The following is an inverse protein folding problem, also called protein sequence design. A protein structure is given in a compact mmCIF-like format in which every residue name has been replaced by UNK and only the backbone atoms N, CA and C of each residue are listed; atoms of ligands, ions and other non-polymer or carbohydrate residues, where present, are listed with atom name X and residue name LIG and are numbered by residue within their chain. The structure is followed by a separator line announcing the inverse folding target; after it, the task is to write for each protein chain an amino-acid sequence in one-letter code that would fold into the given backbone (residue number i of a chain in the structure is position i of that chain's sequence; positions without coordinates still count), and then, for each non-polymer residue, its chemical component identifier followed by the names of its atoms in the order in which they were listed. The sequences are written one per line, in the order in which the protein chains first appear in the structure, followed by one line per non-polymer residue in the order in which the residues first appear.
data_IF_965989955907
#
_entry.id   IF_965989955907
#
_cell.length_a   1.000
_cell.length_b   1.000
_cell.length_c   1.000
_cell.angle_alpha   90.00
_cell.angle_beta   90.00
_cell.angle_gamma   90.00
#
_symmetry.space_group_name_H-M   'P 1'
#
loop_
_entity.id
_entity.type
_entity.pdbx_description
1 polymer ?
#
# COMPACT_ATOMS: atom_id res chain seq x y z
N UNK A 1 -4.66 46.12 96.66
CA UNK A 1 -5.17 46.47 95.57
C UNK A 1 -4.24 45.01 94.46
N UNK A 2 -4.64 43.87 94.03
CA UNK A 2 -4.64 42.62 93.19
C UNK A 2 -4.93 43.05 91.93
N UNK A 3 -3.71 42.82 91.00
CA UNK A 3 -4.14 43.22 90.18
C UNK A 3 -4.01 41.79 89.01
N UNK A 4 -5.29 41.13 88.95
CA UNK A 4 -5.75 40.13 87.77
C UNK A 4 -5.22 40.25 86.45
N UNK A 5 -3.90 39.33 85.93
CA UNK A 5 -4.03 39.34 84.40
C UNK A 5 -4.77 38.35 83.85
N UNK A 6 -5.49 38.70 82.85
CA UNK A 6 -6.08 38.08 81.82
C UNK A 6 -5.03 38.06 80.80
N UNK A 7 -4.69 36.19 80.35
CA UNK A 7 -4.29 36.05 78.91
C UNK A 7 -5.21 35.85 78.11
N UNK A 8 -5.31 36.12 77.05
CA UNK A 8 -5.96 35.48 75.97
C UNK A 8 -5.17 35.14 75.31
N UNK A 9 -5.63 33.30 75.52
CA UNK A 9 -4.91 32.29 74.23
C UNK A 9 -6.04 32.35 73.00
N UNK A 10 -5.08 33.31 72.07
CA UNK A 10 -5.54 32.78 70.27
C UNK A 10 -4.92 31.79 69.63
N UNK A 11 -6.11 30.45 69.74
CA UNK A 11 -5.80 29.48 69.44
C UNK A 11 -6.11 29.75 67.44
N UNK A 12 -5.16 29.77 67.04
CA UNK A 12 -4.88 29.99 65.61
C UNK A 12 -5.28 28.36 64.92
N UNK A 13 -6.33 28.60 64.14
CA UNK A 13 -7.01 27.13 63.73
C UNK A 13 -6.39 26.93 61.82
N UNK A 14 -5.51 26.40 61.89
CA UNK A 14 -4.74 26.13 60.79
C UNK A 14 -5.24 24.99 60.21
N UNK A 15 -6.26 25.52 58.92
CA UNK A 15 -7.18 25.27 57.85
C UNK A 15 -6.07 23.95 56.86
N UNK A 16 -5.79 23.44 57.30
CA UNK A 16 -4.56 22.28 56.40
C UNK A 16 -6.35 22.04 54.69
N UNK A 17 -6.11 22.91 53.74
CA UNK A 17 -6.66 22.56 52.41
C UNK A 17 -6.16 21.14 52.35
N UNK A 18 -6.65 20.11 52.38
CA UNK A 18 -5.99 18.83 51.64
C UNK A 18 -6.25 19.01 50.15
N UNK A 19 -5.24 19.48 49.33
CA UNK A 19 -5.46 19.60 47.57
C UNK A 19 -5.56 18.11 47.49
N UNK A 20 -6.34 17.59 46.78
CA UNK A 20 -6.51 16.21 46.37
C UNK A 20 -5.62 16.48 45.07
N UNK A 21 -4.63 15.15 45.26
CA UNK A 21 -3.92 15.15 44.25
C UNK A 21 -4.56 14.44 42.89
N UNK A 22 -4.89 15.16 41.76
CA UNK A 22 -5.14 14.58 40.81
C UNK A 22 -4.93 13.49 40.15
N UNK A 23 -5.81 12.17 40.12
CA UNK A 23 -5.04 10.99 39.58
C UNK A 23 -4.52 11.58 38.29
N UNK A 24 -3.13 10.81 38.09
CA UNK A 24 -2.80 10.82 36.53
C UNK A 24 -2.86 9.80 36.12
N UNK A 25 -4.10 9.50 34.96
CA UNK A 25 -4.59 8.55 34.10
C UNK A 25 -3.64 8.42 33.41
N UNK A 26 -2.96 7.66 32.68
CA UNK A 26 -1.88 7.48 31.74
C UNK A 26 -2.60 7.12 30.43
N UNK A 27 -2.26 7.50 28.93
CA UNK A 27 -3.29 6.55 27.89
C UNK A 27 -3.06 7.91 26.71
N UNK A 28 -3.84 7.66 25.92
CA UNK A 28 -4.06 8.15 24.62
C UNK A 28 -4.96 9.12 24.80
N UNK A 29 -4.58 10.77 24.72
CA UNK A 29 -5.76 11.67 24.54
C UNK A 29 -6.17 12.33 23.34
N UNK A 30 -5.48 12.07 22.12
CA UNK A 30 -5.98 11.97 20.51
C UNK A 30 -7.20 11.85 20.71
N UNK A 31 -7.90 12.64 20.38
CA UNK A 31 -9.58 12.27 20.06
C UNK A 31 -9.81 11.67 18.78
N UNK A 32 -8.70 11.91 17.65
CA UNK A 32 -8.64 11.24 16.29
C UNK A 32 -7.87 9.77 16.03
N UNK A 33 -7.37 9.32 17.73
CA UNK A 33 -7.17 8.02 17.40
C UNK A 33 -7.62 7.12 17.58
N UNK A 34 -7.67 5.59 17.54
CA UNK A 34 -9.33 4.40 17.53
C UNK A 34 -8.66 3.99 18.49
N UNK A 35 -7.53 4.45 19.88
CA UNK A 35 -7.45 3.89 21.16
C UNK A 35 -7.67 5.15 22.23
N UNK A 36 -8.39 6.23 21.68
CA UNK A 36 -8.74 7.33 22.57
C UNK A 36 -9.35 6.55 23.58
N UNK A 37 -8.30 7.41 25.06
CA UNK A 37 -9.41 7.05 26.35
C UNK A 37 -9.71 8.55 27.01
N UNK A 38 -10.98 8.59 26.82
CA UNK A 38 -11.71 9.79 27.68
C UNK A 38 -11.21 10.12 29.12
N UNK A 39 -10.85 9.57 29.52
CA UNK A 39 -10.35 9.04 30.92
C UNK A 39 -8.68 9.72 30.92
N UNK A 40 -7.68 9.42 30.17
CA UNK A 40 -6.51 9.68 30.43
C UNK A 40 -6.79 11.34 30.49
N UNK A 41 -5.65 11.78 31.64
CA UNK A 41 -4.77 13.05 31.90
C UNK A 41 -3.75 12.99 31.09
N UNK A 42 -3.04 12.49 30.74
CA UNK A 42 -1.70 11.99 30.49
C UNK A 42 -1.36 11.21 29.27
N UNK A 43 -0.84 12.05 28.05
CA UNK A 43 -0.52 11.23 26.85
C UNK A 43 1.11 10.64 27.02
N UNK A 44 0.88 9.21 27.34
CA UNK A 44 2.02 8.53 27.09
C UNK A 44 2.10 7.61 25.87
N UNK A 45 2.32 8.30 24.84
CA UNK A 45 1.94 8.49 23.03
C UNK A 45 1.78 7.22 22.58
N UNK A 46 0.63 6.01 23.20
CA UNK A 46 0.58 4.92 23.00
C UNK A 46 -0.35 5.07 21.80
N UNK A 47 -1.00 6.53 21.20
CA UNK A 47 -2.51 6.95 20.38
C UNK A 47 -1.86 5.76 18.92
N UNK A 48 -2.96 5.15 18.49
CA UNK A 48 -2.71 4.16 17.26
C UNK A 48 -4.03 4.60 16.30
N UNK A 49 -3.40 4.68 14.88
CA UNK A 49 -4.52 5.04 13.95
C UNK A 49 -4.16 3.71 12.54
N UNK A 50 -5.39 4.14 11.93
CA UNK A 50 -5.52 3.53 10.81
C UNK A 50 -5.41 3.66 9.25
N UNK A 51 -4.73 3.44 8.41
CA UNK A 51 -4.16 3.15 6.79
C UNK A 51 -4.82 2.33 6.51
N UNK A 52 -5.54 2.61 5.29
CA UNK A 52 -6.31 2.40 4.28
C UNK A 52 -5.58 2.61 2.64
N UNK A 53 -4.59 1.41 2.07
CA UNK A 53 -4.18 1.19 0.80
C UNK A 53 -5.31 1.03 -0.63
N UNK A 54 -5.64 2.13 -0.78
CA UNK A 54 -6.53 1.36 -2.26
C UNK A 54 -5.90 1.66 -3.36
N UNK A 55 -6.27 0.25 -4.05
CA UNK A 55 -5.67 0.35 -4.92
C UNK A 55 -6.55 0.22 -6.80
N UNK A 56 -6.31 0.91 -7.43
CA UNK A 56 -7.43 1.65 -8.39
C UNK A 56 -6.60 1.38 -9.82
N UNK A 57 -7.23 0.83 -10.92
CA UNK A 57 -6.76 0.76 -12.27
C UNK A 57 -7.41 1.68 -13.25
N UNK A 58 -6.68 2.50 -14.36
CA UNK A 58 -7.75 3.54 -14.77
C UNK A 58 -6.65 2.88 -16.52
N UNK A 59 -7.05 3.71 -17.51
CA UNK A 59 -6.95 3.53 -18.84
C UNK A 59 -7.41 4.91 -19.43
N UNK A 60 -5.98 5.84 -19.60
CA UNK A 60 -6.15 6.68 -20.16
C UNK A 60 -6.86 7.87 -19.18
N UNK A 61 -6.89 7.78 -17.77
CA UNK A 61 -6.98 8.45 -16.50
C UNK A 61 -8.19 7.85 -16.55
N UNK A 62 -9.31 7.17 -17.15
CA UNK A 62 -10.74 6.72 -16.82
C UNK A 62 -11.03 5.22 -15.89
N UNK A 63 -11.38 4.98 -15.06
CA UNK A 63 -11.43 3.78 -14.62
C UNK A 63 -11.73 2.70 -15.61
N UNK A 64 -11.38 1.53 -15.44
CA UNK A 64 -10.80 0.79 -15.92
C UNK A 64 -12.79 0.13 -16.61
N UNK A 65 -12.94 -0.69 -17.31
CA UNK A 65 -14.17 -1.06 -17.97
C UNK A 65 -13.34 -2.45 -18.46
N UNK A 66 -14.21 -3.84 -18.07
CA UNK A 66 -13.61 -5.14 -18.28
C UNK A 66 -14.78 -5.25 -19.30
N UNK A 67 -14.12 -6.46 -20.35
CA UNK A 67 -14.88 -7.45 -21.50
C UNK A 67 -15.27 -6.26 -22.85
N UNK A 68 -14.98 -5.17 -22.49
CA UNK A 68 -15.30 -4.11 -23.56
C UNK A 68 -13.97 -3.60 -24.85
N UNK A 69 -14.20 -3.95 -25.71
CA UNK A 69 -13.32 -3.57 -26.90
C UNK A 69 -13.28 -2.16 -26.65
N UNK A 70 -13.03 -1.25 -26.50
CA UNK A 70 -13.20 0.16 -26.17
C UNK A 70 -11.70 0.97 -26.19
N UNK A 71 -10.28 0.00 -25.72
CA UNK A 71 -9.06 0.84 -25.59
C UNK A 71 -8.50 0.99 -26.47
N UNK A 72 -7.45 1.99 -26.71
CA UNK A 72 -6.43 1.48 -27.95
C UNK A 72 -5.20 1.54 -27.38
N UNK A 73 -3.84 1.10 -27.62
CA UNK A 73 -2.83 1.24 -26.90
C UNK A 73 -1.96 2.17 -28.01
N UNK A 74 -1.12 2.58 -27.81
CA UNK A 74 0.51 3.57 -28.33
C UNK A 74 0.39 2.75 -30.06
N UNK A 75 0.29 1.36 -29.85
CA UNK A 75 0.77 0.65 -31.22
C UNK A 75 -0.99 0.99 -32.31
N UNK A 76 -1.78 2.08 -31.64
CA UNK A 76 -2.98 1.71 -32.50
C UNK A 76 -3.83 0.46 -32.73
N UNK A 77 -3.43 -0.21 -31.74
CA UNK A 77 -4.32 -1.55 -31.29
C UNK A 77 -5.61 -1.17 -30.47
N UNK A 78 -6.95 -1.72 -31.27
CA UNK A 78 -7.65 -1.73 -30.35
C UNK A 78 -7.98 -3.17 -29.63
N UNK A 79 -8.15 -3.04 -28.34
CA UNK A 79 -7.88 -3.99 -27.30
C UNK A 79 -8.99 -4.02 -26.02
N UNK A 80 -9.44 -5.32 -25.37
CA UNK A 80 -10.40 -5.21 -23.96
C UNK A 80 -9.61 -5.74 -22.85
N UNK A 81 -9.97 -5.74 -21.83
CA UNK A 81 -8.97 -6.22 -20.87
C UNK A 81 -10.34 -7.62 -20.19
N UNK A 82 -9.66 -8.56 -20.60
CA UNK A 82 -10.40 -9.64 -19.53
C UNK A 82 -10.16 -10.56 -18.26
N UNK A 83 -8.73 -10.28 -17.74
CA UNK A 83 -8.24 -10.58 -16.63
C UNK A 83 -7.14 -9.92 -16.33
N UNK A 84 -6.80 -8.65 -15.26
CA UNK A 84 -5.86 -8.45 -14.93
C UNK A 84 -5.96 -9.02 -13.12
N UNK A 85 -4.49 -9.43 -13.03
CA UNK A 85 -4.25 -9.74 -12.16
C UNK A 85 -2.45 -9.53 -11.23
N UNK A 86 -1.89 -9.38 -10.26
CA UNK A 86 -0.58 -8.91 -9.99
C UNK A 86 -0.61 -8.82 -8.38
N UNK A 87 1.15 -9.29 -8.39
CA UNK A 87 1.65 -9.09 -7.22
C UNK A 87 2.38 -7.64 -6.79
N UNK A 88 1.79 -6.94 -5.57
CA UNK A 88 2.92 -6.18 -4.96
C UNK A 88 3.46 -6.98 -3.61
N UNK A 89 4.88 -6.79 -3.65
CA UNK A 89 5.55 -6.96 -2.41
C UNK A 89 6.34 -5.63 -1.94
N UNK A 90 6.67 -6.19 -0.59
CA UNK A 90 7.26 -4.71 0.58
C UNK A 90 6.74 -3.57 0.75
N UNK A 91 5.47 -3.89 0.36
CA UNK A 91 4.89 -2.38 0.67
C UNK A 91 4.94 -1.63 1.81
N UNK A 92 5.62 -0.93 1.77
CA UNK A 92 6.65 -0.35 2.73
C UNK A 92 6.28 1.70 2.92
N UNK A 93 6.31 2.27 4.13
CA UNK A 93 6.13 3.34 4.51
C UNK A 93 7.73 3.90 5.04
N UNK A 94 7.79 4.92 4.66
CA UNK A 94 9.51 5.38 4.91
C UNK A 94 8.89 6.97 6.02
N UNK A 95 9.79 7.03 7.28
CA UNK A 95 9.10 8.12 7.95
C UNK A 95 10.74 8.98 7.99
N UNK A 96 10.56 10.35 8.17
CA UNK A 96 11.56 11.16 8.21
C UNK A 96 12.86 11.44 8.69
N UNK A 97 12.51 9.88 9.80
CA UNK A 97 14.06 9.70 11.06
C UNK A 97 14.75 8.48 10.77
N UNK A 98 14.04 8.16 9.40
CA UNK A 98 14.79 7.06 8.73
C UNK A 98 14.59 5.65 9.42
N UNK A 99 13.48 5.33 9.64
CA UNK A 99 13.15 4.03 10.12
C UNK A 99 11.72 4.02 9.03
N UNK A 100 11.92 2.81 8.83
CA UNK A 100 10.75 1.84 8.21
C UNK A 100 9.39 0.86 8.17
N UNK A 101 8.27 0.89 7.89
CA UNK A 101 7.43 0.17 8.81
C UNK A 101 7.26 -0.76 7.42
N UNK A 102 7.33 -1.90 7.21
CA UNK A 102 6.62 -2.96 6.57
C UNK A 102 5.08 -3.36 6.88
N UNK A 103 4.25 -2.59 5.82
CA UNK A 103 2.69 -2.87 5.96
C UNK A 103 2.29 -4.11 5.52
N UNK A 104 2.54 -4.38 3.75
CA UNK A 104 2.05 -5.65 3.78
C UNK A 104 3.95 -6.58 2.95
N UNK A 105 4.10 -8.02 3.05
CA UNK A 105 5.15 -8.42 2.90
C UNK A 105 4.15 -8.84 1.39
N UNK A 106 3.42 -9.34 0.63
CA UNK A 106 2.92 -10.06 -0.38
C UNK A 106 1.35 -9.71 -0.64
N UNK A 107 1.00 -8.33 -1.54
CA UNK A 107 -0.20 -8.25 -1.51
C UNK A 107 -0.53 -8.84 -3.17
N UNK A 108 -1.58 -9.82 -3.52
CA UNK A 108 -2.53 -10.42 -4.23
C UNK A 108 -3.22 -9.00 -4.63
N UNK A 109 -3.30 -8.80 -5.88
CA UNK A 109 -4.87 -7.94 -6.41
C UNK A 109 -5.22 -8.76 -7.46
N UNK A 110 -6.55 -8.88 -7.71
CA UNK A 110 -7.26 -9.46 -9.29
C UNK A 110 -8.81 -8.65 -9.24
N UNK A 111 -8.69 -8.19 -10.44
CA UNK A 111 -9.73 -7.43 -10.83
C UNK A 111 -11.12 -8.13 -10.66
N UNK A 112 -11.00 -9.57 -10.63
CA UNK A 112 -12.36 -10.76 -10.35
C UNK A 112 -12.96 -10.63 -9.02
N UNK A 113 -11.83 -10.13 -7.32
CA UNK A 113 -12.17 -9.90 -6.78
C UNK A 113 -11.75 -8.45 -6.17
N UNK A 114 -12.84 -7.74 -5.82
CA UNK A 114 -12.79 -6.16 -5.62
C UNK A 114 -12.34 -6.08 -4.17
N UNK A 115 -12.08 -7.10 -3.23
CA UNK A 115 -11.94 -6.89 -1.71
C UNK A 115 -10.29 -6.95 -1.77
N UNK A 116 -9.48 -7.58 -2.89
CA UNK A 116 -8.12 -7.22 -2.97
C UNK A 116 -7.57 -5.84 -3.31
N UNK A 117 -8.61 -5.01 -3.61
CA UNK A 117 -8.33 -3.47 -3.98
C UNK A 117 -7.63 -2.87 -2.61
N UNK A 118 -7.90 -3.28 -1.40
CA UNK A 118 -8.04 -2.73 -0.33
C UNK A 118 -7.24 -3.21 0.70
N UNK A 119 -6.11 -2.62 1.12
CA UNK A 119 -5.60 -3.40 2.08
C UNK A 119 -5.37 -2.50 3.36
N UNK A 120 -6.12 -3.21 4.35
CA UNK A 120 -5.94 -2.09 5.91
C UNK A 120 -5.29 -2.34 6.54
N UNK A 121 -4.50 -1.67 7.25
CA UNK A 121 -3.27 -1.64 8.02
C UNK A 121 -3.96 -0.94 9.48
N UNK A 122 -3.95 -1.48 10.73
CA UNK A 122 -4.37 -1.10 11.94
C UNK A 122 -3.36 -0.84 12.77
N UNK A 123 -3.52 -0.11 14.01
CA UNK A 123 -2.92 -0.12 15.07
C UNK A 123 -1.32 0.91 14.90
N UNK A 124 -1.23 1.73 13.41
CA UNK A 124 0.12 2.23 13.26
C UNK A 124 0.37 3.38 14.57
N UNK A 125 1.33 3.76 14.62
CA UNK A 125 1.81 4.63 15.40
C UNK A 125 1.68 5.69 14.34
N UNK A 126 1.53 7.49 15.23
CA UNK A 126 1.88 8.66 14.83
C UNK A 126 2.63 8.60 14.17
N UNK A 127 3.33 8.97 12.80
CA UNK A 127 4.40 9.66 12.11
C UNK A 127 4.15 10.75 11.19
N UNK A 128 4.99 10.61 11.00
CA UNK A 128 5.41 11.68 9.34
C UNK A 128 6.25 11.05 8.51
N UNK A 129 5.49 10.39 7.62
CA UNK A 129 6.07 9.31 6.24
C UNK A 129 6.46 10.43 5.16
N UNK A 130 7.41 9.99 4.58
CA UNK A 130 7.93 11.09 3.73
C UNK A 130 8.29 10.17 2.08
N UNK A 131 7.88 9.08 2.34
CA UNK A 131 7.90 8.23 1.30
C UNK A 131 6.89 7.15 1.12
N UNK A 132 6.54 6.43 0.53
CA UNK A 132 5.58 5.12 0.39
C UNK A 132 7.02 4.01 -0.98
N UNK A 133 6.80 2.82 -0.62
CA UNK A 133 7.29 1.77 -1.42
C UNK A 133 6.96 0.37 -1.76
N UNK A 134 7.16 0.23 -2.90
CA UNK A 134 6.82 -1.04 -3.32
C UNK A 134 7.35 -2.29 -3.99
N UNK A 135 7.57 -3.09 -4.14
CA UNK A 135 7.77 -4.09 -5.29
C UNK A 135 6.73 -4.40 -6.23
N UNK A 136 7.35 -4.04 -7.56
CA UNK A 136 5.81 -5.10 -8.86
C UNK A 136 6.54 -6.26 -8.83
N UNK A 137 5.84 -7.31 -8.51
CA UNK A 137 6.16 -8.63 -8.46
C UNK A 137 6.63 -9.12 -7.30
N UNK A 138 7.56 -10.05 -7.13
CA UNK A 138 8.49 -10.86 -6.36
C UNK A 138 10.28 -10.83 -6.82
N UNK A 139 10.61 -10.32 -5.64
CA UNK A 139 12.01 -10.16 -6.30
C UNK A 139 12.50 -11.22 -6.05
N UNK A 140 14.11 -11.99 -6.47
CA UNK A 140 14.87 -13.02 -6.73
C UNK A 140 14.62 -13.65 -5.28
N UNK A 141 14.54 -13.42 -4.21
CA UNK A 141 14.73 -13.72 -2.63
C UNK A 141 13.52 -13.93 -2.46
N UNK A 142 12.29 -13.64 -2.88
CA UNK A 142 11.14 -14.15 -2.79
C UNK A 142 10.52 -14.94 -3.59
N UNK A 143 10.99 -15.18 -4.93
CA UNK A 143 10.29 -15.48 -5.76
C UNK A 143 11.31 -16.97 -6.21
N UNK A 144 10.46 -18.06 -4.84
CA UNK A 144 11.06 -18.97 -5.17
C UNK A 144 9.15 -20.03 -5.51
N UNK A 145 9.67 -21.39 -6.17
CA UNK A 145 8.53 -21.81 -6.40
C UNK A 145 8.29 -22.90 -4.97
N UNK A 146 7.41 -22.85 -5.15
CA UNK A 146 6.12 -23.17 -3.81
C UNK A 146 6.13 -22.31 -2.07
N UNK A 147 6.89 -21.21 -2.47
CA UNK A 147 7.28 -20.76 -1.27
C UNK A 147 5.70 -20.06 -0.59
N UNK A 148 5.07 -19.72 -1.51
CA UNK A 148 3.14 -19.32 -1.25
C UNK A 148 2.22 -19.90 -1.50
N UNK A 149 2.66 -22.12 -0.90
CA UNK A 149 1.65 -22.79 -1.41
C UNK A 149 -0.39 -22.12 -0.69
N UNK A 150 0.18 -21.52 0.38
CA UNK A 150 -1.03 -21.49 1.62
C UNK A 150 -1.88 -19.74 0.81
N UNK A 151 -1.25 -19.25 0.00
CA UNK A 151 -1.92 -18.04 -0.23
C UNK A 151 -2.57 -18.14 -1.64
N UNK A 152 -3.81 -17.36 -1.69
CA UNK A 152 -5.13 -17.57 -2.33
C UNK A 152 -4.83 -17.16 -3.99
N UNK A 153 -3.19 -17.15 -3.99
CA UNK A 153 -2.96 -16.91 -5.74
C UNK A 153 -2.07 -18.27 -6.08
N UNK A 154 -1.66 -18.96 -5.43
CA UNK A 154 -1.79 -20.57 -5.84
C UNK A 154 -2.47 -21.16 -6.14
N UNK A 155 -2.43 -22.41 -7.32
CA UNK A 155 -1.46 -22.33 -7.80
C UNK A 155 -1.58 -21.92 -9.07
N UNK A 156 -2.55 -20.82 -9.57
CA UNK A 156 -2.69 -20.32 -10.51
C UNK A 156 -2.21 -19.10 -11.32
N UNK A 157 -1.01 -19.11 -10.05
CA UNK A 157 0.10 -17.58 -10.11
C UNK A 157 0.97 -18.32 -10.01
N UNK A 158 1.52 -19.47 -10.36
CA UNK A 158 2.89 -20.22 -10.28
C UNK A 158 3.58 -20.01 -12.02
N UNK A 159 4.90 -19.79 -12.25
CA UNK A 159 5.27 -19.30 -13.01
C UNK A 159 5.88 -20.95 -13.38
N UNK A 160 6.09 -20.92 -14.75
CA UNK A 160 6.19 -22.31 -15.20
C UNK A 160 8.13 -22.45 -14.84
N UNK A 161 8.47 -24.02 -14.57
CA UNK A 161 9.64 -24.33 -14.38
C UNK A 161 10.36 -24.17 -15.41
N UNK A 162 10.47 -24.63 -16.48
CA UNK A 162 11.20 -24.74 -17.55
C UNK A 162 11.34 -23.21 -17.96
N UNK A 163 10.44 -22.01 -17.29
CA UNK A 163 11.37 -20.59 -17.72
C UNK A 163 11.75 -20.33 -16.96
N UNK A 164 11.88 -21.15 -15.73
CA UNK A 164 12.49 -20.03 -14.24
C UNK A 164 11.84 -20.69 -12.96
N UNK A 165 10.66 -20.84 -13.38
CA UNK A 165 9.90 -21.17 -11.84
C UNK A 165 9.37 -20.23 -11.06
N UNK A 166 8.83 -20.20 -10.16
CA UNK A 166 8.57 -19.03 -8.71
C UNK A 166 7.10 -19.06 -9.24
N UNK A 167 6.70 -17.18 -9.47
CA UNK A 167 4.97 -17.13 -9.66
C UNK A 167 5.26 -16.06 -10.95
N UNK A 168 3.94 -15.72 -11.43
CA UNK A 168 3.45 -14.31 -12.11
C UNK A 168 4.33 -13.65 -11.98
N UNK A 169 4.52 -12.43 -12.06
CA UNK A 169 4.31 -10.78 -11.56
C UNK A 169 3.02 -10.56 -11.42
N UNK A 170 2.86 -10.30 -12.98
CA UNK A 170 1.60 -10.18 -13.34
C UNK A 170 0.63 -10.36 -14.67
N UNK A 171 -0.42 -11.00 -14.91
CA UNK A 171 -1.25 -11.45 -15.64
C UNK A 171 -1.92 -10.46 -16.02
N UNK A 172 -2.12 -9.99 -17.45
CA UNK A 172 -3.02 -9.28 -18.14
C UNK A 172 -3.56 -9.63 -19.29
N UNK A 173 -4.63 -9.79 -19.71
CA UNK A 173 -5.34 -10.70 -20.70
C UNK A 173 -6.59 -10.39 -21.60
N UNK A 174 -6.68 -10.25 -22.28
CA UNK A 174 -8.20 -10.23 -23.08
C UNK A 174 -7.92 -10.57 -25.16
N UNK A 175 -8.82 -9.63 -25.45
CA UNK A 175 -8.49 -9.44 -27.06
C UNK A 175 -8.35 -8.21 -27.52
N UNK A 176 -7.36 -8.16 -28.71
CA UNK A 176 -7.01 -7.55 -29.68
C UNK A 176 -7.49 -7.72 -31.03
N UNK A 177 -7.52 -6.45 -31.45
CA UNK A 177 -8.34 -6.27 -32.94
C UNK A 177 -9.95 -7.02 -33.09
N UNK A 178 -10.39 -6.49 -34.19
CA UNK A 178 -11.67 -6.63 -34.71
C UNK A 178 -12.15 -8.20 -34.39
N UNK A 179 -11.31 -9.51 -35.15
CA UNK A 179 -10.89 -10.51 -35.44
C UNK A 179 -11.45 -11.63 -33.97
N UNK A 180 -11.21 -10.52 -32.68
CA UNK A 180 -11.47 -11.23 -30.52
C UNK A 180 -10.02 -12.06 -30.88
N UNK A 181 -8.37 -11.41 -31.50
CA UNK A 181 -7.42 -12.23 -30.76
C UNK A 181 -6.99 -12.45 -29.62
N UNK A 182 -6.44 -13.22 -28.82
CA UNK A 182 -6.43 -13.19 -27.17
C UNK A 182 -4.83 -13.05 -27.30
N UNK A 183 -4.69 -12.00 -26.61
CA UNK A 183 -3.51 -11.96 -25.98
C UNK A 183 -3.02 -11.74 -24.50
N UNK A 184 -1.43 -12.35 -24.34
CA UNK A 184 -1.54 -12.69 -22.45
C UNK A 184 -0.05 -11.84 -22.49
N UNK A 185 -0.43 -10.72 -21.53
CA UNK A 185 0.56 -9.91 -20.90
C UNK A 185 0.98 -10.30 -19.24
N UNK A 186 2.18 -11.53 -19.56
CA UNK A 186 2.44 -11.97 -18.47
C UNK A 186 4.41 -11.83 -18.24
N UNK A 187 4.17 -11.16 -17.05
CA UNK A 187 5.16 -10.99 -16.72
C UNK A 187 5.94 -11.75 -15.12
N UNK A 188 7.41 -12.41 -14.92
CA UNK A 188 7.75 -13.35 -14.51
C UNK A 188 9.35 -12.72 -14.17
N UNK A 189 9.93 -13.49 -13.39
CA UNK A 189 11.40 -14.26 -13.81
C UNK A 189 11.74 -15.11 -15.15
N UNK A 190 12.47 -14.72 -15.71
CA UNK A 190 12.75 -15.57 -17.28
C UNK A 190 14.33 -15.42 -17.40
N UNK A 191 14.51 -17.05 -17.66
CA UNK A 191 16.15 -17.25 -17.95
C UNK A 191 17.14 -16.86 -16.96
N UNK A 192 16.44 -17.14 -15.75
CA UNK A 192 17.69 -16.63 -14.53
C UNK A 192 17.52 -15.51 -14.25
N UNK A 193 16.59 -14.85 -14.91
CA UNK A 193 16.73 -13.25 -14.57
C UNK A 193 15.56 -12.35 -13.98
N UNK A 194 15.71 -11.68 -13.09
CA UNK A 194 14.29 -11.16 -12.19
C UNK A 194 14.10 -9.81 -13.00
N UNK A 195 12.57 -10.01 -13.14
CA UNK A 195 12.22 -8.54 -13.83
C UNK A 195 10.89 -7.70 -12.63
N UNK A 196 11.28 -8.48 -11.67
CA UNK A 196 10.76 -7.51 -10.64
C UNK A 196 11.43 -5.77 -10.27
N UNK A 197 10.42 -4.80 -10.17
CA UNK A 197 11.47 -3.25 -9.52
C UNK A 197 10.52 -2.93 -8.80
N UNK A 198 11.18 -2.37 -8.08
CA UNK A 198 11.04 -1.39 -6.48
C UNK A 198 10.37 -0.14 -7.10
N UNK A 199 8.95 0.50 -6.79
CA UNK A 199 8.84 1.98 -7.08
C UNK A 199 8.68 2.56 -5.52
N UNK A 200 9.56 4.01 -5.79
CA UNK A 200 9.85 4.69 -4.45
C UNK A 200 8.81 6.11 -4.95
N UNK A 201 7.53 6.41 -3.74
CA UNK A 201 7.34 7.66 -4.23
C UNK A 201 7.16 8.62 -3.33
N UNK A 202 7.80 9.69 -3.43
CA UNK A 202 7.99 10.63 -2.68
C UNK A 202 6.41 11.14 -2.24
N UNK A 203 5.98 11.08 -1.05
CA UNK A 203 4.54 11.46 0.01
C UNK A 203 4.94 12.51 1.10
N UNK A 204 4.11 13.60 1.98
CA UNK A 204 4.03 14.26 3.19
C UNK A 204 2.74 13.48 3.61
N UNK A 205 3.04 12.51 4.02
CA UNK A 205 1.95 11.90 5.13
C UNK A 205 2.02 11.98 6.25
N UNK A 206 1.06 12.86 7.23
CA UNK A 206 0.85 12.44 8.61
C UNK A 206 -0.33 11.42 9.42
N UNK A 207 0.38 10.70 9.41
CA UNK A 207 -0.68 9.58 10.24
C UNK A 207 -1.04 10.21 11.83
N UNK A 208 -2.03 11.13 12.03
CA UNK A 208 -2.49 11.49 13.15
C UNK A 208 -4.10 11.34 13.06
N UNK A 209 -5.03 10.70 12.12
CA UNK A 209 -6.31 10.47 11.99
C UNK A 209 -6.47 9.64 12.31
N UNK A 210 -7.49 8.82 12.66
CA UNK A 210 -8.28 7.37 12.40
C UNK A 210 -8.35 6.71 11.50
N UNK A 211 -8.21 6.88 10.45
CA UNK A 211 -8.65 6.94 8.98
C UNK A 211 -7.60 7.38 7.61
N UNK A 212 -6.84 7.11 7.43
CA UNK A 212 -6.02 7.79 6.38
C UNK A 212 -5.88 7.06 5.32
N UNK A 213 -6.04 7.59 4.28
CA UNK A 213 -6.04 6.79 2.99
C UNK A 213 -4.98 7.22 1.86
N UNK A 214 -4.79 6.07 1.63
CA UNK A 214 -3.91 5.74 0.10
C UNK A 214 -4.04 5.07 -0.83
N UNK A 215 -4.07 5.85 -1.92
CA UNK A 215 -4.20 5.45 -3.54
C UNK A 215 -3.08 4.97 -4.00
N UNK A 216 -3.05 3.94 -4.65
CA UNK A 216 -2.08 3.53 -5.66
C UNK A 216 -2.70 3.11 -6.41
N UNK A 217 -2.60 4.13 -7.63
CA UNK A 217 -3.35 3.59 -9.29
C UNK A 217 -2.33 2.58 -9.96
N UNK A 218 -2.55 1.92 -10.99
CA UNK A 218 -2.10 1.39 -12.56
C UNK A 218 -3.09 2.11 -13.30
N UNK A 219 -1.82 2.95 -13.94
CA UNK A 219 -2.59 3.45 -15.78
C UNK A 219 -2.36 2.17 -16.34
N UNK A 220 -2.74 1.19 -17.15
CA UNK A 220 -2.93 0.15 -17.86
C UNK A 220 -2.31 0.00 -19.28
N UNK A 221 -2.65 1.57 -19.64
CA UNK A 221 -2.17 1.46 -21.31
C UNK A 221 -0.72 1.82 -21.36
N UNK A 222 0.06 2.97 -20.17
CA UNK A 222 1.22 2.49 -19.41
C UNK A 222 2.56 1.85 -19.66
N UNK A 223 1.77 0.03 -20.00
CA UNK A 223 2.66 -1.20 -19.96
C UNK A 223 3.11 -0.75 -21.41
N UNK A 224 2.26 -0.75 -21.93
CA UNK A 224 2.41 -0.35 -23.55
C UNK A 224 2.75 0.67 -24.69
N UNK A 225 3.17 1.57 -23.69
CA UNK A 225 3.86 2.93 -23.96
C UNK A 225 4.71 3.67 -24.05
N UNK A 226 5.57 3.79 -22.74
CA UNK A 226 6.34 4.62 -22.70
C UNK A 226 7.68 3.86 -21.21
N UNK A 227 9.02 3.84 -21.48
CA UNK A 227 9.48 4.76 -22.83
C UNK A 227 9.36 3.55 -24.16
N UNK A 228 8.80 2.56 -23.63
CA UNK A 228 8.87 1.46 -25.33
C UNK A 228 7.44 0.90 -25.65
N UNK A 229 7.39 1.56 -26.80
CA UNK A 229 5.88 0.95 -27.67
C UNK A 229 5.74 -0.69 -27.67
N UNK A 230 4.99 -1.55 -27.33
CA UNK A 230 4.46 -2.72 -27.12
C UNK A 230 3.61 -3.11 -27.75
N UNK A 231 3.59 -4.24 -28.77
CA UNK A 231 2.65 -4.72 -29.65
C UNK A 231 1.64 -5.76 -28.87
N UNK A 232 0.65 -6.16 -28.92
CA UNK A 232 -0.07 -7.21 -28.47
C UNK A 232 -0.08 -8.01 -29.94
N UNK A 233 0.51 -9.32 -29.00
CA UNK A 233 0.16 -10.21 -30.03
C UNK A 233 -0.04 -11.47 -29.74
N UNK A 234 -0.77 -12.58 -30.36
CA UNK A 234 -0.43 -13.75 -29.91
C UNK A 234 0.37 -15.15 -29.50
N UNK A 235 1.60 -14.20 -30.16
CA UNK A 235 2.93 -14.54 -29.21
C UNK A 235 3.18 -14.05 -28.23
N UNK A 236 3.36 -15.67 -27.14
CA UNK A 236 3.52 -14.95 -25.90
C UNK A 236 4.65 -14.35 -25.31
N UNK A 237 4.43 -13.49 -24.47
CA UNK A 237 5.63 -12.74 -23.89
C UNK A 237 6.15 -13.49 -22.75
N UNK A 238 5.83 -13.99 -22.26
CA UNK A 238 6.25 -14.92 -20.95
C UNK A 238 7.86 -15.73 -20.88
N UNK A 239 8.05 -16.46 -21.95
CA UNK A 239 9.61 -16.84 -22.09
C UNK A 239 10.98 -15.84 -23.20
N UNK A 240 10.18 -14.70 -22.93
CA UNK A 240 11.25 -13.96 -23.92
C UNK A 240 11.64 -12.69 -23.15
N UNK A 241 13.10 -12.87 -22.86
CA UNK A 241 13.40 -12.01 -21.73
C UNK A 241 13.81 -10.26 -22.36
N UNK A 242 13.93 -10.46 -23.30
CA UNK A 242 14.01 -8.97 -23.96
C UNK A 242 12.52 -8.01 -23.97
N UNK A 243 11.02 -9.00 -23.98
CA UNK A 243 9.89 -8.60 -24.44
C UNK A 243 9.64 -8.17 -22.53
N UNK A 244 9.98 -8.88 -20.97
CA UNK A 244 10.27 -9.03 -20.14
C UNK A 244 11.04 -7.15 -19.58
N UNK A 245 12.50 -7.37 -20.14
CA UNK A 245 12.75 -6.29 -20.18
C UNK A 245 11.98 -4.60 -20.57
N UNK A 246 11.36 -5.18 -21.46
CA UNK A 246 10.91 -3.75 -22.25
C UNK A 246 9.59 -3.43 -21.30
N UNK A 247 8.75 -4.43 -20.83
CA UNK A 247 7.53 -4.43 -19.52
C UNK A 247 7.84 -4.14 -19.15
N UNK A 248 9.34 -4.02 -18.20
CA UNK A 248 9.91 -3.30 -17.15
C UNK A 248 10.47 -2.18 -16.75
N UNK A 249 11.07 -1.80 -18.01
CA UNK A 249 10.93 -0.40 -18.49
C UNK A 249 9.73 0.15 -18.15
N UNK A 250 8.95 0.14 -18.97
CA UNK A 250 7.72 0.46 -18.99
C UNK A 250 6.99 0.99 -17.64
N UNK A 251 7.09 -0.13 -16.88
CA UNK A 251 6.56 -0.22 -15.59
C UNK A 251 7.36 0.96 -14.54
N UNK A 252 8.89 0.74 -14.63
CA UNK A 252 9.44 1.98 -14.01
C UNK A 252 9.13 3.49 -14.42
N UNK A 253 8.52 3.46 -15.69
CA UNK A 253 8.15 4.68 -15.95
C UNK A 253 7.39 5.43 -15.16
N UNK A 254 6.01 4.83 -15.39
CA UNK A 254 4.57 5.65 -15.33
C UNK A 254 3.75 5.07 -15.72
N UNK A 255 3.43 3.73 -15.15
CA UNK A 255 2.14 2.75 -15.03
C UNK A 255 1.86 2.82 -13.48
N UNK A 256 2.57 3.47 -12.83
CA UNK A 256 1.90 3.58 -11.32
C UNK A 256 2.03 4.78 -10.80
N UNK A 257 1.15 5.21 -10.24
CA UNK A 257 1.02 6.93 -9.29
C UNK A 257 0.31 6.47 -8.21
N UNK A 258 0.68 7.32 -7.00
CA UNK A 258 0.16 7.98 -5.87
C UNK A 258 -1.10 8.84 -5.92
N UNK A 259 -1.64 8.63 -4.89
CA UNK A 259 -2.39 9.92 -4.33
C UNK A 259 -3.13 9.59 -2.70
N UNK A 260 -3.28 11.17 -2.22
CA UNK A 260 -3.02 10.94 -1.04
C UNK A 260 -4.12 12.20 -0.52
N UNK A 261 -4.90 12.45 0.88
CA UNK A 261 -5.12 13.52 0.84
C UNK A 261 -4.40 14.59 1.42
N UNK A 262 -3.99 15.67 0.85
CA UNK A 262 -2.75 17.05 1.49
C UNK A 262 -4.47 17.34 2.42
N UNK A 263 -3.83 17.77 3.32
CA UNK A 263 -4.46 18.27 4.32
C UNK A 263 -3.52 20.32 3.98
#
# INVERSE_FOLDING_TARGET
MKRIFVIFTTISLVFTACEKEEEIIEGCTDTGSVNYNSNATNDNGSCKYNLSINFTHTIDGNPLEINQMIYKNAASQNYSIQTLRYLLSDITLHSANGTSTLLDEVHFITISDPSTFNLDIQDLNSANYIAISFTMGLDSLKNITNNYLNESFFPSFSWPDFIGGGYHYMQLEGDYTTALQGYATHTGGTDGIDFSFTKHFPISLNIANANTIVIINMEINNWYSNPNIINLTTDGIMGNANKQSLLQANGIADVFSIFYPIK
#
